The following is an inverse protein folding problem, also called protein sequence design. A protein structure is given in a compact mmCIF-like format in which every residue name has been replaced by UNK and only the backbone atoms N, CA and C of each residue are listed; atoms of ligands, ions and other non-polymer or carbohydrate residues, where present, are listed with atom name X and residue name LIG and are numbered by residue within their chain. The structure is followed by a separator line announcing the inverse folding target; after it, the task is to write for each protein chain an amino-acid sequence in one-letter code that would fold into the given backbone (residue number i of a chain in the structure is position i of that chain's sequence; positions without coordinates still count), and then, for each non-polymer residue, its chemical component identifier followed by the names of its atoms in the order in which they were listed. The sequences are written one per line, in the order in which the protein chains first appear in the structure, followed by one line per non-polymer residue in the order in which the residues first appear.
data_IF_119101885105
#
_entry.id   IF_119101885105
#
_cell.length_a   1.000
_cell.length_b   1.000
_cell.length_c   1.000
_cell.angle_alpha   90.00
_cell.angle_beta   90.00
_cell.angle_gamma   90.00
#
_symmetry.space_group_name_H-M   'P 1'
#
loop_
_entity.id
_entity.type
_entity.pdbx_description
1 polymer ?
#
# COMPACT_ATOMS: atom_id res chain seq x y z
N UNK A 1 -2.51 13.29 -10.76
CA UNK A 1 -2.71 12.18 -10.98
C UNK A 1 -1.51 11.21 -12.30
N UNK A 2 -0.89 10.33 -12.27
CA UNK A 2 0.30 9.91 -12.98
C UNK A 2 -0.54 8.83 -13.90
N UNK A 3 -0.36 9.19 -15.23
CA UNK A 3 -0.77 7.61 -16.01
C UNK A 3 0.50 7.33 -16.78
N UNK A 4 0.84 5.60 -16.41
CA UNK A 4 1.86 4.96 -17.35
C UNK A 4 1.07 4.54 -18.30
N UNK A 5 1.57 4.51 -19.22
CA UNK A 5 0.49 4.09 -20.59
C UNK A 5 1.62 3.07 -21.26
N UNK A 6 0.95 2.06 -21.73
CA UNK A 6 1.70 0.97 -22.49
C UNK A 6 1.43 0.74 -23.89
N UNK A 7 2.19 -0.16 -25.10
CA UNK A 7 1.68 -0.26 -26.22
C UNK A 7 1.94 -1.99 -25.85
N UNK A 8 0.73 -2.51 -26.02
CA UNK A 8 0.63 -3.97 -26.72
C UNK A 8 0.70 -3.78 -27.69
N UNK A 9 1.45 -5.09 -28.33
CA UNK A 9 2.17 -4.56 -30.15
C UNK A 9 1.19 -4.99 -31.22
N UNK A 10 0.16 -6.35 -30.27
CA UNK A 10 -1.03 -6.83 -31.03
C UNK A 10 -1.94 -6.93 -30.10
N UNK A 11 -3.34 -7.83 -30.77
CA UNK A 11 -4.26 -8.27 -29.97
C UNK A 11 -4.43 -9.38 -29.56
N UNK A 12 -3.16 -10.19 -30.66
CA UNK A 12 -3.28 -12.35 -30.30
C UNK A 12 -1.91 -12.37 -30.52
N UNK A 13 -1.63 -13.31 -29.85
CA UNK A 13 -0.10 -13.70 -29.64
C UNK A 13 -0.42 -14.53 -30.79
N UNK A 14 1.38 -14.65 -31.79
CA UNK A 14 1.57 -15.21 -32.88
C UNK A 14 1.88 -16.30 -32.72
N UNK A 15 1.11 -17.76 -32.29
CA UNK A 15 1.62 -19.35 -32.60
C UNK A 15 0.51 -19.98 -33.17
N UNK A 16 0.67 -21.57 -33.65
CA UNK A 16 0.29 -22.59 -34.01
C UNK A 16 -0.48 -23.12 -33.06
N UNK A 17 0.53 -23.06 -31.51
CA UNK A 17 -0.26 -23.63 -30.43
C UNK A 17 -1.56 -22.87 -29.93
N UNK A 18 -2.48 -23.03 -29.88
CA UNK A 18 -3.66 -22.03 -29.56
C UNK A 18 -4.00 -22.34 -27.75
N UNK A 19 -3.45 -23.67 -27.28
CA UNK A 19 -3.70 -23.80 -25.87
C UNK A 19 -2.19 -22.90 -25.12
N UNK A 20 -1.00 -23.01 -25.76
CA UNK A 20 0.19 -21.69 -25.57
C UNK A 20 -0.15 -20.63 -25.66
N UNK A 21 -0.45 -20.42 -26.43
CA UNK A 21 -1.13 -18.75 -26.87
C UNK A 21 -2.47 -18.26 -25.93
N UNK A 22 -3.07 -19.06 -25.47
CA UNK A 22 -4.46 -18.93 -24.32
C UNK A 22 -4.01 -18.96 -23.11
N UNK A 23 -2.72 -19.83 -22.94
CA UNK A 23 -2.00 -19.52 -21.12
C UNK A 23 -1.31 -18.87 -21.27
N UNK A 24 -0.30 -18.20 -22.37
CA UNK A 24 0.74 -16.95 -22.45
C UNK A 24 -0.03 -15.82 -22.13
N UNK A 25 -1.19 -15.99 -23.26
CA UNK A 25 -1.92 -14.44 -23.15
C UNK A 25 -2.63 -14.49 -21.80
N UNK A 26 -2.96 -15.20 -21.07
CA UNK A 26 -3.66 -15.27 -19.54
C UNK A 26 -2.54 -14.52 -18.88
N UNK A 27 -1.67 -14.96 -18.43
CA UNK A 27 -0.19 -14.79 -18.13
C UNK A 27 0.32 -12.91 -18.22
N UNK A 28 -0.09 -12.93 -19.22
CA UNK A 28 0.80 -11.30 -19.83
C UNK A 28 -0.72 -10.52 -19.68
N UNK A 29 -1.82 -10.94 -19.41
CA UNK A 29 -2.72 -10.34 -19.47
C UNK A 29 -2.97 -9.74 -17.47
N UNK A 30 -3.05 -10.75 -17.07
CA UNK A 30 -2.47 -10.90 -15.88
C UNK A 30 -1.62 -9.70 -14.86
N UNK A 31 -0.28 -9.98 -15.51
CA UNK A 31 0.89 -9.10 -15.33
C UNK A 31 0.48 -7.20 -15.69
N UNK A 32 -0.58 -7.27 -17.04
CA UNK A 32 -0.83 -5.99 -17.24
C UNK A 32 -1.91 -5.37 -15.90
N UNK A 33 -2.69 -6.19 -15.71
CA UNK A 33 -3.85 -5.94 -14.33
C UNK A 33 -2.77 -5.78 -13.33
N UNK A 34 -2.07 -6.58 -12.84
CA UNK A 34 -1.07 -6.05 -11.68
C UNK A 34 -0.73 -4.83 -11.73
N UNK A 35 0.19 -4.32 -12.98
CA UNK A 35 0.43 -3.22 -13.11
C UNK A 35 -0.35 -2.13 -13.24
N UNK A 36 -1.51 -2.28 -14.05
CA UNK A 36 -2.30 -1.05 -13.73
C UNK A 36 -2.96 -0.56 -12.25
N UNK A 37 -2.96 -1.79 -11.49
CA UNK A 37 -3.39 -1.99 -9.86
C UNK A 37 -1.96 -1.18 -9.14
N UNK A 38 -1.22 -1.41 -9.38
CA UNK A 38 0.10 -0.67 -9.34
C UNK A 38 -0.41 1.13 -9.37
N UNK A 39 -0.48 0.97 -10.92
CA UNK A 39 -0.45 2.62 -10.81
C UNK A 39 -1.56 3.76 -10.12
N UNK A 40 -2.50 2.23 -10.05
CA UNK A 40 -3.98 3.54 -9.28
C UNK A 40 -3.64 3.44 -7.99
N UNK A 41 -3.00 2.40 -6.92
CA UNK A 41 -2.65 2.68 -6.11
C UNK A 41 -1.43 3.48 -5.77
N UNK A 42 -0.64 3.86 -6.77
CA UNK A 42 0.22 5.14 -6.45
C UNK A 42 -0.67 6.23 -6.64
N UNK A 43 -1.38 6.69 -7.33
CA UNK A 43 -2.44 7.65 -7.80
C UNK A 43 -3.22 7.84 -5.78
N UNK A 44 -3.66 6.94 -5.38
CA UNK A 44 -4.30 7.04 -4.28
C UNK A 44 -3.58 7.62 -3.21
N UNK A 45 -2.41 6.82 -2.94
CA UNK A 45 -1.63 6.58 -2.35
C UNK A 45 -0.87 8.21 -1.71
N UNK A 46 -0.44 9.04 -2.99
CA UNK A 46 -0.39 10.23 -3.92
C UNK A 46 -1.36 11.41 -2.68
N UNK A 47 -2.72 11.02 -3.40
CA UNK A 47 -3.89 11.88 -2.77
C UNK A 47 -3.92 11.80 -1.32
N UNK A 48 -4.05 10.59 -0.72
CA UNK A 48 -3.64 10.34 0.67
C UNK A 48 -2.81 10.75 1.11
N UNK A 49 -1.57 11.18 0.74
CA UNK A 49 -0.74 11.87 1.54
C UNK A 49 -0.85 13.45 1.71
N UNK A 50 -1.51 14.11 0.30
CA UNK A 50 -1.53 15.35 -0.05
C UNK A 50 -2.93 16.13 0.64
N UNK A 51 -3.58 15.24 1.18
CA UNK A 51 -4.93 15.53 1.64
C UNK A 51 -4.24 15.73 3.37
N UNK A 52 -4.31 16.71 3.32
CA UNK A 52 -3.96 17.46 4.92
C UNK A 52 -4.88 17.28 5.81
N UNK A 53 -4.79 16.94 7.26
CA UNK A 53 -5.35 16.48 7.82
C UNK A 53 -6.86 17.40 8.19
N UNK A 54 -7.67 17.96 8.67
CA UNK A 54 -8.87 18.69 8.43
C UNK A 54 -8.21 19.46 9.58
N UNK A 55 -7.13 19.08 10.45
CA UNK A 55 -7.38 19.95 12.08
C UNK A 55 -6.18 21.49 11.38
N UNK A 56 -5.76 21.59 10.48
CA UNK A 56 -4.55 22.68 10.13
C UNK A 56 -5.60 23.83 9.92
N UNK A 57 -6.44 23.98 9.80
CA UNK A 57 -7.36 25.18 9.52
C UNK A 57 -7.65 25.64 11.38
N UNK A 58 -7.01 26.78 11.70
CA UNK A 58 -7.45 27.65 12.99
C UNK A 58 -9.19 28.00 13.24
N UNK A 59 -9.98 28.39 11.88
CA UNK A 59 -11.20 28.62 12.07
C UNK A 59 -11.66 27.31 12.21
N UNK A 60 -11.13 26.24 11.93
CA UNK A 60 -12.21 24.98 12.58
C UNK A 60 -11.97 24.62 13.87
N UNK A 61 -10.49 24.96 14.70
CA UNK A 61 -10.32 24.46 15.86
C UNK A 61 -11.53 25.09 16.83
N UNK A 62 -11.46 26.39 16.27
CA UNK A 62 -12.29 27.57 17.38
C UNK A 62 -13.66 26.86 17.64
N UNK A 63 -14.32 26.79 16.19
CA UNK A 63 -15.37 26.41 15.59
C UNK A 63 -16.00 24.81 16.40
N UNK A 64 -14.89 23.38 16.32
CA UNK A 64 -14.82 22.73 17.60
C UNK A 64 -15.10 22.64 18.37
N UNK A 65 -14.39 23.80 19.03
CA UNK A 65 -14.14 23.99 20.26
C UNK A 65 -15.87 24.54 21.14
N UNK A 66 -16.23 25.30 20.51
CA UNK A 66 -17.44 25.92 20.73
C UNK A 66 -18.67 24.66 20.88
N UNK A 67 -18.96 23.82 19.75
CA UNK A 67 -19.66 22.80 19.61
C UNK A 67 -19.09 21.95 20.75
N UNK A 68 -18.61 21.54 20.62
CA UNK A 68 -18.00 20.69 21.75
C UNK A 68 -18.97 20.95 23.19
N UNK A 69 -18.63 22.57 23.68
CA UNK A 69 -19.17 22.84 24.75
C UNK A 69 -20.98 23.10 24.90
N UNK A 70 -21.35 23.69 24.07
CA UNK A 70 -22.72 23.31 23.01
C UNK A 70 -23.09 21.97 23.60
N UNK A 71 -22.53 20.92 22.91
CA UNK A 71 -22.77 19.62 23.44
C UNK A 71 -22.37 19.27 25.06
N UNK A 72 -21.33 20.13 24.93
CA UNK A 72 -21.61 18.95 26.75
C UNK A 72 -22.52 20.38 27.51
N UNK A 73 -22.68 21.42 27.33
CA UNK A 73 -24.47 21.82 28.31
C UNK A 73 -25.42 21.32 27.97
N UNK A 74 -25.72 20.59 26.77
CA UNK A 74 -27.00 20.16 26.39
C UNK A 74 -27.05 18.75 27.49
N UNK A 75 -25.78 18.14 27.35
CA UNK A 75 -25.46 16.41 28.36
C UNK A 75 -25.76 17.02 29.92
N UNK A 76 -25.01 17.93 30.38
CA UNK A 76 -25.07 18.65 31.60
C UNK A 76 -26.71 18.77 32.04
N UNK A 77 -27.00 19.48 31.06
CA UNK A 77 -28.76 19.36 31.30
C UNK A 77 -29.62 18.41 31.50
N UNK A 78 -29.31 16.91 31.18
CA UNK A 78 -29.77 16.00 30.87
C UNK A 78 -29.75 15.15 31.85
N UNK A 79 -28.35 16.00 33.30
CA UNK A 79 -28.34 15.27 34.48
C UNK A 79 -28.66 16.19 35.34
N UNK A 80 -29.84 16.71 34.84
CA UNK A 80 -30.20 18.18 36.30
C UNK A 80 -29.61 19.13 35.97
N UNK A 81 -28.34 19.66 35.28
CA UNK A 81 -27.54 20.82 35.38
C UNK A 81 -26.43 20.94 36.02
N UNK A 82 -26.50 20.14 37.41
CA UNK A 82 -25.17 20.24 38.20
C UNK A 82 -24.54 18.82 38.36
N UNK A 83 -24.11 18.58 37.46
CA UNK A 83 -23.11 16.86 37.79
C UNK A 83 -22.84 17.01 39.16
N UNK A 84 -22.79 15.68 40.11
CA UNK A 84 -21.63 15.28 40.48
C UNK A 84 -20.18 15.16 40.18
N UNK A 85 -19.54 15.36 40.96
CA UNK A 85 -17.95 14.74 40.46
C UNK A 85 -18.01 12.86 40.06
N UNK A 86 -18.69 12.43 40.37
CA UNK A 86 -19.04 11.07 40.00
C UNK A 86 -19.44 11.15 38.12
N UNK A 87 -20.31 11.95 37.94
CA UNK A 87 -21.13 11.64 36.60
C UNK A 87 -19.93 12.87 35.97
N UNK A 88 -19.10 13.52 36.20
CA UNK A 88 -18.34 14.40 35.02
C UNK A 88 -17.46 13.53 34.05
N UNK A 89 -16.84 12.52 34.34
CA UNK A 89 -16.09 11.78 33.21
C UNK A 89 -17.14 10.87 32.70
N UNK A 90 -18.68 10.18 33.02
CA UNK A 90 -19.84 10.01 31.80
C UNK A 90 -20.36 10.99 31.00
N UNK A 91 -20.81 12.50 31.43
CA UNK A 91 -20.78 13.55 30.79
C UNK A 91 -19.98 14.10 29.44
N UNK A 92 -18.36 13.68 30.01
CA UNK A 92 -17.33 14.27 29.29
C UNK A 92 -17.14 13.29 28.13
N UNK A 93 -17.35 11.50 28.05
CA UNK A 93 -17.41 10.35 27.22
C UNK A 93 -18.93 10.75 26.15
N UNK A 94 -20.13 10.80 26.75
CA UNK A 94 -21.05 11.44 25.86
C UNK A 94 -20.98 12.38 25.34
N UNK A 95 -20.50 13.62 25.74
CA UNK A 95 -20.46 14.59 24.81
C UNK A 95 -19.24 14.53 23.96
N UNK A 96 -18.14 14.00 24.04
CA UNK A 96 -17.50 13.44 22.65
C UNK A 96 -17.98 12.57 22.13
N UNK A 97 -18.35 11.40 22.21
CA UNK A 97 -19.73 10.28 21.59
C UNK A 97 -20.28 11.27 20.98
N UNK A 98 -21.18 12.24 20.97
CA UNK A 98 -22.19 12.81 20.60
C UNK A 98 -21.42 13.98 19.00
N UNK A 99 -20.29 14.81 19.50
CA UNK A 99 -19.69 15.55 18.99
C UNK A 99 -18.80 14.74 18.12
N UNK A 100 -18.45 13.53 17.93
CA UNK A 100 -17.69 12.92 17.05
C UNK A 100 -19.05 12.35 15.82
N UNK A 101 -20.09 12.01 16.29
CA UNK A 101 -21.10 11.04 15.39
C UNK A 101 -21.74 12.57 14.50
N UNK A 102 -21.80 13.76 15.27
CA UNK A 102 -22.07 15.00 14.53
C UNK A 102 -21.20 15.12 13.30
N UNK A 103 -19.80 14.97 13.43
CA UNK A 103 -19.12 15.13 12.54
C UNK A 103 -18.94 14.40 11.45
N UNK A 104 -19.47 12.93 11.91
CA UNK A 104 -19.69 11.96 10.77
C UNK A 104 -20.44 11.95 10.08
N UNK A 105 -21.97 12.06 10.65
CA UNK A 105 -22.78 12.82 9.74
C UNK A 105 -22.74 13.75 9.10
N UNK A 106 -22.44 14.64 9.36
CA UNK A 106 -21.90 15.51 8.36
C UNK A 106 -20.59 15.65 7.50
N UNK A 107 -19.83 14.49 6.96
CA UNK A 107 -19.24 13.57 5.93
C UNK A 107 -17.60 14.18 6.37
N UNK A 108 -17.48 14.75 7.72
CA UNK A 108 -15.85 14.24 8.12
C UNK A 108 -15.27 12.56 8.53
N UNK A 109 -14.44 12.08 7.94
CA UNK A 109 -14.01 11.16 8.55
C UNK A 109 -12.91 10.80 9.67
N UNK A 110 -13.20 9.68 10.51
CA UNK A 110 -12.45 9.55 11.40
C UNK A 110 -10.86 9.65 11.20
N UNK A 111 -10.67 10.10 12.46
CA UNK A 111 -8.86 10.43 12.06
C UNK A 111 -7.96 9.03 12.15
N UNK A 112 -8.42 8.03 12.29
CA UNK A 112 -8.05 6.76 12.77
C UNK A 112 -8.11 6.43 10.94
N UNK A 113 -9.46 6.83 10.32
CA UNK A 113 -8.94 6.43 8.52
C UNK A 113 -8.41 7.51 7.91
N UNK A 114 -8.29 8.53 8.22
CA UNK A 114 -7.68 9.41 7.72
C UNK A 114 -5.66 9.09 8.06
N UNK A 115 -5.36 9.05 8.95
CA UNK A 115 -3.70 8.32 9.26
C UNK A 115 -3.99 6.50 8.67
N UNK A 116 -5.08 6.26 8.13
CA UNK A 116 -4.20 4.75 7.82
C UNK A 116 -4.84 4.14 6.53
N UNK A 117 -5.32 5.54 5.45
CA UNK A 117 -5.37 5.90 4.27
C UNK A 117 -4.06 5.28 3.42
N UNK A 118 -3.44 6.08 3.29
CA UNK A 118 -2.01 6.04 2.86
C UNK A 118 -1.19 4.72 3.20
N UNK A 119 -1.10 3.87 4.32
CA UNK A 119 -0.86 2.45 4.91
C UNK A 119 -1.39 1.86 3.51
N UNK A 120 -2.67 1.96 3.93
CA UNK A 120 -3.39 1.05 3.07
C UNK A 120 -3.45 0.71 1.33
N UNK A 121 -3.34 2.06 0.66
CA UNK A 121 -2.80 2.53 -0.46
C UNK A 121 -1.44 1.50 -0.73
N UNK A 122 -0.47 2.10 0.04
CA UNK A 122 1.12 1.74 0.30
C UNK A 122 1.10 0.03 0.04
N UNK A 123 0.23 -0.65 0.63
CA UNK A 123 -0.05 -1.79 1.33
C UNK A 123 -0.27 -2.75 -0.60
N UNK A 124 -1.80 -1.56 -1.04
CA UNK A 124 -2.09 -2.29 -2.51
C UNK A 124 -0.69 -1.73 -3.51
N UNK A 125 -0.27 -1.25 -3.36
CA UNK A 125 0.69 -0.82 -4.61
C UNK A 125 2.15 -2.30 -3.61
N UNK A 126 2.45 -2.05 -2.54
CA UNK A 126 3.14 -3.51 -2.24
C UNK A 126 2.68 -5.13 -3.07
N UNK A 127 1.39 -5.39 -3.01
CA UNK A 127 0.75 -6.67 -3.25
C UNK A 127 0.50 -6.73 -5.00
N UNK A 128 -0.05 -5.50 -5.19
CA UNK A 128 0.50 -5.50 -6.49
C UNK A 128 1.60 -5.47 -7.25
N UNK A 129 3.10 -5.10 -6.91
CA UNK A 129 4.53 -5.22 -7.57
C UNK A 129 4.53 -7.26 -7.10
N UNK A 130 4.64 -7.38 -5.87
CA UNK A 130 4.34 -8.93 -5.12
C UNK A 130 3.83 -9.31 -6.29
N UNK A 131 2.83 -9.28 -6.45
CA UNK A 131 1.96 -10.16 -7.70
C UNK A 131 2.41 -10.17 -8.79
N UNK A 132 2.84 -8.94 -9.85
CA UNK A 132 3.58 -8.71 -10.70
C UNK A 132 4.89 -9.32 -10.87
N UNK A 133 5.79 -9.39 -9.71
CA UNK A 133 6.77 -10.32 -10.32
C UNK A 133 6.43 -11.61 -10.25
N UNK A 134 5.73 -12.58 -9.30
CA UNK A 134 5.10 -13.61 -9.91
C UNK A 134 4.74 -14.45 -10.51
N UNK A 135 3.82 -13.34 -11.41
CA UNK A 135 3.07 -13.86 -12.61
C UNK A 135 4.48 -13.71 -14.10
N UNK A 136 5.38 -12.69 -13.30
CA UNK A 136 6.41 -12.84 -14.55
C UNK A 136 7.79 -13.99 -14.52
N UNK A 137 7.46 -14.13 -13.18
CA UNK A 137 8.30 -15.76 -12.55
C UNK A 137 8.16 -16.69 -13.18
N UNK A 138 6.26 -16.71 -13.32
CA UNK A 138 5.69 -17.51 -13.59
C UNK A 138 5.88 -17.76 -15.30
N UNK A 139 5.72 -16.70 -16.05
CA UNK A 139 6.19 -16.44 -17.61
C UNK A 139 7.41 -16.63 -17.72
N UNK A 140 8.36 -16.37 -17.01
CA UNK A 140 9.79 -16.88 -17.66
C UNK A 140 9.99 -18.18 -17.56
N UNK A 141 9.30 -19.50 -17.01
CA UNK A 141 9.89 -20.63 -17.08
C UNK A 141 8.49 -21.21 -17.73
N UNK A 142 7.50 -20.75 -18.61
CA UNK A 142 6.92 -21.09 -19.51
C UNK A 142 7.60 -21.87 -20.55
N UNK A 143 7.49 -22.90 -21.16
CA UNK A 143 8.04 -23.23 -22.54
C UNK A 143 7.96 -22.31 -23.54
N UNK A 144 8.47 -22.39 -24.13
CA UNK A 144 8.46 -21.50 -25.03
C UNK A 144 8.36 -19.99 -25.09
N UNK A 145 8.16 -19.85 -24.01
CA UNK A 145 8.30 -17.98 -23.32
C UNK A 145 10.26 -17.86 -24.32
N UNK A 146 10.02 -16.55 -24.38
CA UNK A 146 11.04 -16.06 -24.87
C UNK A 146 12.39 -15.51 -23.66
N UNK A 147 13.64 -16.09 -24.11
CA UNK A 147 14.33 -15.98 -22.57
C UNK A 147 15.06 -14.48 -22.00
N UNK A 148 14.25 -13.92 -22.78
CA UNK A 148 14.60 -12.07 -22.35
C UNK A 148 13.62 -12.55 -21.37
N UNK A 149 12.33 -13.13 -21.24
CA UNK A 149 11.50 -12.60 -19.92
C UNK A 149 12.33 -13.34 -18.24
N UNK A 150 13.15 -14.09 -18.33
CA UNK A 150 13.66 -14.68 -17.47
C UNK A 150 14.74 -13.38 -16.87
N UNK A 151 14.80 -12.85 -17.80
CA UNK A 151 16.32 -11.36 -17.78
C UNK A 151 15.54 -10.65 -16.84
N UNK A 152 14.39 -10.22 -17.43
CA UNK A 152 13.09 -9.47 -16.83
C UNK A 152 12.73 -9.59 -15.47
N UNK A 153 12.45 -10.91 -15.31
CA UNK A 153 12.44 -11.27 -13.96
C UNK A 153 13.41 -11.24 -12.82
N UNK A 154 14.41 -11.30 -13.55
CA UNK A 154 15.95 -10.81 -12.51
C UNK A 154 16.34 -9.26 -12.19
N UNK A 155 15.95 -8.32 -13.08
CA UNK A 155 15.69 -6.95 -12.97
C UNK A 155 14.71 -6.72 -12.70
N UNK A 156 13.89 -6.91 -12.32
CA UNK A 156 12.29 -6.83 -11.11
C UNK A 156 12.84 -6.80 -10.02
N UNK A 157 13.67 -8.03 -9.57
CA UNK A 157 13.94 -8.61 -8.41
C UNK A 157 15.07 -7.50 -7.46
N UNK A 158 15.99 -7.42 -8.90
CA UNK A 158 17.51 -5.87 -8.62
C UNK A 158 16.30 -4.69 -7.91
N UNK A 159 15.49 -4.49 -9.06
CA UNK A 159 14.65 -2.92 -8.55
C UNK A 159 14.32 -3.05 -6.99
N UNK A 160 13.51 -4.03 -6.72
CA UNK A 160 13.20 -4.71 -5.49
C UNK A 160 12.97 -5.31 -4.89
N UNK A 161 14.27 -5.46 -4.06
CA UNK A 161 15.33 -6.28 -3.22
C UNK A 161 14.77 -6.61 -1.86
N UNK A 162 13.97 -5.56 -1.75
CA UNK A 162 13.42 -6.01 0.15
C UNK A 162 11.38 -6.32 -0.35
N UNK A 163 11.30 -6.40 -1.80
CA UNK A 163 9.94 -6.55 -1.83
C UNK A 163 8.99 -7.86 -1.34
N UNK A 164 9.77 -8.88 -1.32
CA UNK A 164 9.75 -10.11 -0.83
C UNK A 164 9.01 -10.25 0.90
N UNK A 165 10.21 -9.49 1.45
CA UNK A 165 10.39 -9.64 2.93
C UNK A 165 9.26 -8.71 3.49
N UNK A 166 9.19 -7.65 2.65
CA UNK A 166 8.49 -6.34 3.66
C UNK A 166 6.61 -6.93 3.35
N UNK A 167 6.51 -7.92 1.98
CA UNK A 167 5.29 -8.17 2.01
C UNK A 167 4.93 -9.63 2.87
N UNK A 168 5.88 -10.26 3.05
CA UNK A 168 5.68 -11.01 4.13
C UNK A 168 5.87 -10.89 5.28
N UNK A 169 6.12 -9.80 5.64
CA UNK A 169 5.73 -9.28 7.06
C UNK A 169 4.53 -8.28 7.18
N UNK A 170 4.10 -7.76 6.00
CA UNK A 170 2.46 -7.24 6.05
C UNK A 170 1.35 -8.46 5.97
N UNK A 171 1.78 -9.45 5.40
CA UNK A 171 0.58 -10.88 5.69
C UNK A 171 0.73 -11.30 6.70
N UNK A 172 1.99 -11.44 7.40
CA UNK A 172 2.12 -12.18 8.38
C UNK A 172 2.35 -10.97 9.93
N UNK A 173 1.71 -9.92 9.92
CA UNK A 173 2.19 -9.07 10.89
C UNK A 173 1.98 -9.90 12.62
N UNK A 174 0.88 -10.16 12.42
CA UNK A 174 0.69 -10.75 13.75
C UNK A 174 1.90 -12.05 14.30
N UNK A 175 2.37 -12.29 13.69
CA UNK A 175 4.04 -12.82 13.99
C UNK A 175 4.88 -12.16 14.09
N UNK A 176 5.25 -11.20 13.36
CA UNK A 176 5.90 -9.74 13.66
C UNK A 176 5.76 -9.43 14.50
N UNK A 177 4.84 -9.31 14.90
CA UNK A 177 4.88 -8.29 16.36
C UNK A 177 4.77 -9.14 17.57
N UNK A 178 5.11 -9.90 17.27
CA UNK A 178 5.43 -10.43 18.23
C UNK A 178 6.63 -11.14 18.44
N UNK A 179 7.48 -10.30 17.53
CA UNK A 179 9.08 -10.50 17.53
C UNK A 179 9.51 -11.59 17.17
N UNK A 180 8.85 -12.25 16.05
CA UNK A 180 9.03 -13.77 15.71
C UNK A 180 9.62 -13.74 14.23
N UNK A 181 10.39 -14.89 13.73
CA UNK A 181 10.93 -14.75 12.47
C UNK A 181 9.80 -15.33 11.52
N UNK A 182 10.25 -16.05 10.53
CA UNK A 182 9.43 -17.14 9.57
C UNK A 182 9.57 -18.31 9.66
N UNK A 183 8.15 -19.20 9.43
CA UNK A 183 8.09 -20.41 9.52
C UNK A 183 7.15 -21.37 10.44
N UNK A 184 7.18 -22.45 10.42
CA UNK A 184 6.10 -23.50 10.91
C UNK A 184 6.61 -23.39 12.26
N UNK A 185 7.80 -23.06 12.83
CA UNK A 185 8.05 -22.65 14.51
C UNK A 185 9.00 -21.68 14.48
N UNK A 186 8.47 -20.68 14.82
CA UNK A 186 9.32 -19.16 14.41
C UNK A 186 9.81 -18.86 15.30
N UNK A 187 11.17 -18.57 15.14
CA UNK A 187 12.54 -18.25 16.11
C UNK A 187 12.25 -16.79 16.62
N UNK A 188 12.69 -16.25 17.92
CA UNK A 188 12.99 -14.70 17.99
C UNK A 188 13.61 -14.04 17.01
N UNK A 189 13.03 -12.93 16.96
CA UNK A 189 14.17 -11.81 15.34
C UNK A 189 15.30 -11.49 16.37
N UNK A 190 16.36 -11.76 15.58
CA UNK A 190 17.43 -10.57 15.89
C UNK A 190 17.41 -9.41 15.06
N UNK A 191 17.02 -8.69 15.93
CA UNK A 191 16.97 -7.05 15.19
C UNK A 191 18.32 -6.29 14.90
N UNK A 192 18.02 -6.21 13.67
CA UNK A 192 19.84 -5.63 13.24
C UNK A 192 19.75 -4.17 13.56
N UNK A 193 20.98 -3.36 13.09
CA UNK A 193 20.71 -2.04 13.34
C UNK A 193 19.77 -1.64 12.16
N UNK A 194 19.56 -0.13 12.55
CA UNK A 194 18.86 0.71 11.43
C UNK A 194 18.70 2.57 11.97
N UNK A 195 19.17 3.06 10.66
CA UNK A 195 19.50 4.27 10.84
C UNK A 195 18.69 4.73 9.24
N UNK A 196 17.77 5.62 9.63
CA UNK A 196 16.75 6.55 8.13
C UNK A 196 16.01 7.59 9.13
N UNK A 197 15.65 8.41 7.93
CA UNK A 197 14.89 9.44 8.91
C UNK A 197 13.53 9.42 10.01
N UNK A 198 13.01 8.19 9.87
CA UNK A 198 12.16 8.14 11.08
C UNK A 198 12.76 7.25 12.40
N UNK A 199 13.90 6.18 12.27
CA UNK A 199 14.78 5.82 13.22
C UNK A 199 16.44 5.98 12.96
N UNK A 200 16.08 6.46 14.64
CA UNK A 200 17.99 5.56 14.30
C UNK A 200 18.09 4.89 16.11
N UNK A 201 18.77 3.70 15.40
CA UNK A 201 19.16 2.56 16.42
C UNK A 201 20.07 1.80 15.57
N UNK A 202 21.59 2.84 15.89
CA UNK A 202 22.58 2.07 15.44
C UNK A 202 23.33 0.44 16.00
N UNK A 203 22.36 0.07 17.38
CA UNK A 203 22.65 -0.81 17.84
C UNK A 203 21.33 -2.00 17.40
N UNK A 204 20.88 -1.57 17.16
CA UNK A 204 19.69 -2.85 16.91
C UNK A 204 18.71 -2.66 18.12
N UNK A 205 17.77 -3.62 17.62
CA UNK A 205 16.89 -3.53 19.01
C UNK A 205 15.80 -3.00 18.36
N UNK A 206 15.21 -2.67 17.54
CA UNK A 206 13.90 -1.49 17.20
C UNK A 206 13.12 -2.63 16.24
N UNK A 207 11.61 -2.96 16.85
CA UNK A 207 11.07 -3.73 15.88
C UNK A 207 10.05 -2.70 14.94
N UNK A 208 10.34 -2.49 13.63
CA UNK A 208 9.56 -1.28 13.17
C UNK A 208 8.52 -1.96 11.76
N UNK A 209 7.04 -1.85 12.14
CA UNK A 209 5.88 -2.86 11.44
C UNK A 209 5.78 -1.75 10.33
N UNK A 210 4.48 -1.60 10.20
CA UNK A 210 3.33 -0.61 9.37
C UNK A 210 4.02 0.65 9.02
N UNK A 211 5.27 0.96 8.60
CA UNK A 211 5.71 2.29 8.81
C UNK A 211 5.95 2.89 6.92
N UNK A 212 6.18 4.21 7.20
CA UNK A 212 6.45 5.19 5.99
C UNK A 212 7.46 6.14 6.13
N UNK A 213 8.72 5.93 5.32
CA UNK A 213 9.41 6.88 5.58
C UNK A 213 9.26 7.57 4.20
N UNK A 214 9.06 8.50 4.47
CA UNK A 214 8.37 9.33 3.11
C UNK A 214 7.48 8.83 2.25
N UNK A 215 8.17 7.96 0.67
CA UNK A 215 7.48 7.45 0.13
C UNK A 215 7.65 6.14 -0.04
N UNK A 216 8.65 5.85 1.10
CA UNK A 216 8.79 4.38 1.08
C UNK A 216 8.41 3.99 2.41
N UNK A 217 7.37 2.50 1.84
CA UNK A 217 6.50 1.86 2.69
C UNK A 217 7.49 0.73 3.28
N UNK A 218 7.77 0.53 4.61
CA UNK A 218 8.61 -0.46 5.40
C UNK A 218 8.27 -1.36 6.24
N UNK A 219 9.10 -2.11 6.73
CA UNK A 219 9.20 -2.93 7.84
C UNK A 219 10.52 -3.68 8.21
N UNK A 220 10.34 -4.57 9.35
CA UNK A 220 11.29 -5.42 9.81
C UNK A 220 10.92 -6.42 9.37
N UNK A 221 11.52 -7.03 8.54
CA UNK A 221 11.62 -8.74 7.84
C UNK A 221 11.96 -9.95 8.40
N UNK A 222 11.89 -10.80 7.50
CA UNK A 222 12.08 -12.44 8.77
C UNK A 222 13.51 -12.14 9.37
N UNK A 223 14.60 -11.97 8.95
CA UNK A 223 15.88 -11.46 9.18
C UNK A 223 16.18 -10.50 10.06
N UNK A 224 15.89 -9.69 10.57
CA UNK A 224 15.64 -8.66 11.25
C UNK A 224 15.92 -7.70 10.83
N UNK A 225 16.35 -7.23 9.26
CA UNK A 225 17.02 -6.27 8.66
C UNK A 225 15.60 -5.04 8.51
N UNK A 226 15.53 -4.24 9.04
CA UNK A 226 14.91 -3.17 8.21
C UNK A 226 14.58 -2.90 6.43
N UNK A 227 13.66 -3.02 5.86
CA UNK A 227 13.37 -3.31 4.20
C UNK A 227 12.60 -2.04 4.05
N UNK A 228 12.53 -1.84 2.87
CA UNK A 228 11.70 -0.80 2.95
C UNK A 228 11.53 -1.09 0.92
N UNK A 229 9.96 -0.70 0.77
CA UNK A 229 9.67 -0.62 -0.87
C UNK A 229 9.12 1.01 -1.18
N UNK A 230 9.63 1.44 -2.11
CA UNK A 230 9.28 2.61 -2.43
C UNK A 230 7.93 2.95 -3.63
N UNK A 231 6.83 3.82 -2.85
CA UNK A 231 5.93 3.99 -3.73
C UNK A 231 5.73 5.20 -4.41
N UNK A 232 6.41 5.22 -5.28
CA UNK A 232 6.86 6.27 -6.17
C UNK A 232 6.69 5.85 -7.91
N UNK A 233 6.46 7.52 -8.59
CA UNK A 233 6.67 7.11 -10.08
C UNK A 233 7.72 7.12 -10.60
N UNK A 234 9.16 6.75 -9.81
CA UNK A 234 10.52 6.07 -10.19
C UNK A 234 10.19 4.20 -9.65
N UNK A 235 9.42 4.42 -9.11
CA UNK A 235 9.10 2.68 -9.10
C UNK A 235 8.17 2.20 -10.44
N UNK A 236 7.42 3.27 -10.31
CA UNK A 236 6.04 2.72 -11.48
C UNK A 236 7.03 2.91 -13.38
N UNK A 237 8.03 3.76 -13.11
CA UNK A 237 8.59 4.05 -14.51
C UNK A 237 9.95 2.80 -14.53
N UNK A 238 10.18 1.90 -13.54
CA UNK A 238 10.87 1.06 -13.82
C UNK A 238 9.99 -0.35 -14.28
N UNK A 239 8.74 -0.62 -13.30
CA UNK A 239 8.26 -1.41 -13.48
C UNK A 239 7.33 -1.28 -14.97
N UNK A 240 7.20 -0.34 -15.94
CA UNK A 240 6.58 0.20 -17.11
C UNK A 240 7.56 -0.41 -17.88
N UNK A 241 9.00 0.12 -17.89
CA UNK A 241 9.66 -0.76 -18.55
C UNK A 241 9.97 -2.18 -18.94
N UNK A 242 10.02 -2.53 -17.60
CA UNK A 242 10.18 -3.81 -17.86
C UNK A 242 8.81 -4.73 -18.45
N UNK A 243 7.41 -3.88 -18.16
CA UNK A 243 5.82 -4.95 -18.43
C UNK A 243 6.65 -4.56 -20.34
N UNK A 244 6.97 -3.20 -20.50
CA UNK A 244 6.50 -2.72 -21.96
C UNK A 244 8.03 -3.87 -22.82
N UNK A 245 8.79 -4.05 -22.28
CA UNK A 245 10.12 -5.07 -23.02
C UNK A 245 9.20 -6.75 -22.60
N UNK A 246 8.50 -6.81 -21.79
CA UNK A 246 8.04 -8.08 -21.75
C UNK A 246 6.69 -8.62 -22.57
N UNK A 247 6.01 -7.09 -23.24
CA UNK A 247 5.12 -7.06 -24.41
C UNK A 247 6.03 -7.61 -25.43
N UNK A 248 6.71 -6.79 -25.69
CA UNK A 248 7.50 -6.95 -27.31
C UNK A 248 8.09 -8.14 -27.18
N UNK A 249 8.92 -8.70 -26.03
CA UNK A 249 9.27 -9.80 -26.48
C UNK A 249 8.73 -10.65 -26.97
N UNK A 250 7.12 -10.82 -26.99
CA UNK A 250 6.49 -11.86 -28.38
C UNK A 250 6.14 -11.22 -29.39
N UNK A 251 5.86 -12.61 -29.99
CA UNK A 251 5.53 -12.25 -31.49
C UNK A 251 3.71 -11.88 -31.19
N UNK A 252 3.18 -10.96 -31.85
CA UNK A 252 1.85 -10.96 -32.39
C UNK A 252 1.04 -10.11 -33.52
N UNK A 253 -0.27 -10.13 -33.91
CA UNK A 253 -0.73 -10.49 -34.65
C UNK A 253 -1.79 -9.45 -34.43
N UNK A 254 -2.77 -8.92 -35.49
CA UNK A 254 -3.45 -7.32 -35.17
C UNK A 254 -3.47 -6.19 -34.44
N UNK A 255 -4.39 -5.36 -34.25
CA UNK A 255 -4.06 -3.92 -34.37
C UNK A 255 -3.30 -3.84 -32.52
N UNK A 256 -2.17 -2.95 -32.93
CA UNK A 256 -1.47 -2.58 -31.43
C UNK A 256 -2.67 -2.01 -30.58
N UNK A 257 -2.36 -2.25 -29.32
CA UNK A 257 -3.35 -1.79 -28.22
C UNK A 257 -2.78 -0.43 -27.26
N UNK A 258 -3.57 0.24 -27.00
CA UNK A 258 -2.64 1.31 -26.13
C UNK A 258 -3.81 1.42 -24.90
N UNK A 259 -2.98 1.52 -23.86
CA UNK A 259 -3.28 1.25 -22.33
C UNK A 259 -3.39 2.25 -21.64
N UNK A 260 -3.98 3.00 -20.42
CA UNK A 260 -5.04 2.55 -19.57
C UNK A 260 -6.34 2.97 -21.41
N UNK A 261 -7.28 2.35 -20.89
CA UNK A 261 -8.43 2.88 -21.76
C UNK A 261 -9.42 4.28 -20.82
N UNK A 262 -10.17 4.97 -21.67
CA UNK A 262 -10.65 5.95 -21.52
C UNK A 262 -12.52 5.38 -20.65
#
# INVERSE_FOLDING_TARGET
MYVFEIITPGTWLKSEDRDWSWKIGNLLQSLKSQYFEANLALNLFTEARSARPSFADRGNWERDAQRRNEIRQEVEQQYGGFPGHEQLDEIHFESEVRFKREKWSNGFQPREFEHNLPFIYARAFLYAIDSFDKFLGVLSREEGAPQIVAELHAQAGEAFPDLRGVRNTAQHLEDRSRGLGAGRNPKPLDLKPVENNMVSAPNGGVLILNSLNGSKYGSTMADGHYGEVDVSPESMERLQKILQQALEAFEWHGPKQHGPSV
#
